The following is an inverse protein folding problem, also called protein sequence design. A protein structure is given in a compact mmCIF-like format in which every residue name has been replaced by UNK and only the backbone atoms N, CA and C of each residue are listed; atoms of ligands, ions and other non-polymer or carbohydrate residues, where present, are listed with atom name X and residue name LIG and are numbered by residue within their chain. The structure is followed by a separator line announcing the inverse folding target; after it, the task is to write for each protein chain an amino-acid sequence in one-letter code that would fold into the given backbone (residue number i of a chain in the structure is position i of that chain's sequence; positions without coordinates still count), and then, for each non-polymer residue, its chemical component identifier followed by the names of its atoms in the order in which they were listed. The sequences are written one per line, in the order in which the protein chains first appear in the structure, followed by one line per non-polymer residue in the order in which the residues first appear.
data_IF_051653133342
#
_entry.id   IF_051653133342
#
_cell.length_a   1.000
_cell.length_b   1.000
_cell.length_c   1.000
_cell.angle_alpha   90.00
_cell.angle_beta   90.00
_cell.angle_gamma   90.00
#
_symmetry.space_group_name_H-M   'P 1'
#
loop_
_entity.id
_entity.type
_entity.pdbx_description
1 polymer ?
#
# COMPACT_ATOMS: atom_id res chain seq x y z
N UNK A 1 -14.25 7.96 -18.19
CA UNK A 1 -13.85 6.45 -17.20
C UNK A 1 -12.64 6.59 -16.44
N UNK A 2 -12.71 5.49 -15.37
CA UNK A 2 -11.58 6.19 -14.83
C UNK A 2 -10.91 4.74 -14.76
N UNK A 3 -9.35 5.31 -14.90
CA UNK A 3 -8.29 4.07 -15.08
C UNK A 3 -8.30 3.00 -14.14
N UNK A 4 -8.18 1.97 -14.81
CA UNK A 4 -8.54 0.38 -13.45
C UNK A 4 -7.07 1.05 -12.50
N UNK A 5 -5.79 1.33 -12.65
CA UNK A 5 -5.00 1.04 -11.63
C UNK A 5 -5.38 2.27 -10.59
N UNK A 6 -6.25 3.81 -11.10
CA UNK A 6 -6.63 4.86 -10.18
C UNK A 6 -7.83 4.06 -9.16
N UNK A 7 -8.53 3.04 -9.63
CA UNK A 7 -9.27 2.28 -8.69
C UNK A 7 -8.92 1.25 -7.97
N UNK A 8 -7.25 0.60 -7.97
CA UNK A 8 -6.93 -0.27 -7.53
C UNK A 8 -6.51 0.58 -6.31
N UNK A 9 -5.79 1.82 -6.43
CA UNK A 9 -5.38 3.29 -5.23
C UNK A 9 -6.54 3.32 -4.62
N UNK A 10 -7.84 3.56 -4.93
CA UNK A 10 -8.64 4.32 -4.15
C UNK A 10 -9.47 3.11 -3.49
N UNK A 11 -9.16 1.91 -3.71
CA UNK A 11 -9.68 0.43 -2.87
C UNK A 11 -8.75 0.09 -1.81
N UNK A 12 -7.40 0.06 -2.09
CA UNK A 12 -6.49 -0.19 -1.40
C UNK A 12 -6.74 1.04 0.28
N UNK A 13 -6.94 1.73 -0.31
CA UNK A 13 -6.70 2.88 0.79
C UNK A 13 -8.22 3.12 1.25
N UNK A 14 -9.47 3.13 0.59
CA UNK A 14 -10.64 2.55 1.29
C UNK A 14 -10.85 1.53 2.04
N UNK A 15 -9.82 0.07 2.20
CA UNK A 15 -10.01 -0.98 2.97
C UNK A 15 -8.92 -0.62 3.82
N UNK A 16 -8.08 0.13 3.89
CA UNK A 16 -7.06 0.59 5.07
C UNK A 16 -7.62 1.34 5.77
N UNK A 17 -9.05 2.44 5.33
CA UNK A 17 -9.51 3.58 5.68
C UNK A 17 -10.62 2.78 6.28
N UNK A 18 -10.90 2.13 6.20
CA UNK A 18 -12.84 1.33 6.72
C UNK A 18 -11.74 0.34 7.80
N UNK A 19 -10.68 -0.29 8.14
CA UNK A 19 -10.48 -1.16 9.00
C UNK A 19 -9.66 -0.19 10.25
N UNK A 20 -9.88 1.09 10.17
CA UNK A 20 -9.81 2.11 11.08
C UNK A 20 -8.50 1.85 12.26
N UNK A 21 -7.68 1.71 11.66
CA UNK A 21 -6.25 0.92 12.67
C UNK A 21 -5.00 2.00 12.96
N UNK A 22 -5.15 3.05 11.69
CA UNK A 22 -4.09 4.24 11.42
C UNK A 22 -4.82 5.58 11.77
N UNK A 23 -4.23 6.03 12.57
CA UNK A 23 -4.47 7.66 12.62
C UNK A 23 -4.33 8.45 11.75
N UNK A 24 -3.58 8.39 10.19
CA UNK A 24 -3.58 9.33 9.52
C UNK A 24 -3.27 8.17 8.32
N UNK A 25 -4.22 8.29 6.92
CA UNK A 25 -3.83 7.34 6.02
C UNK A 25 -3.93 8.56 4.93
N UNK A 26 -2.73 8.68 4.25
CA UNK A 26 -2.88 9.59 2.66
C UNK A 26 -1.89 8.96 2.02
N UNK A 27 -2.48 8.97 0.43
CA UNK A 27 -1.94 8.89 -0.43
C UNK A 27 -1.51 9.55 -1.85
N UNK A 28 0.17 9.70 -2.09
CA UNK A 28 1.02 10.67 -2.47
C UNK A 28 1.29 12.01 -1.68
N UNK A 29 1.28 11.73 -0.20
CA UNK A 29 1.23 12.61 0.75
C UNK A 29 2.71 13.99 -0.05
N UNK A 30 2.26 15.14 0.43
CA UNK A 30 3.20 16.53 -0.30
C UNK A 30 3.83 16.39 1.31
N UNK A 31 3.68 16.04 2.44
CA UNK A 31 4.70 16.42 3.80
C UNK A 31 4.68 14.71 4.74
N UNK A 32 5.40 15.15 5.67
CA UNK A 32 5.91 13.77 6.88
C UNK A 32 4.04 14.02 7.71
N UNK A 33 4.73 12.43 8.22
CA UNK A 33 2.90 12.28 9.02
C UNK A 33 2.89 13.15 9.91
N UNK A 34 1.32 13.89 10.48
CA UNK A 34 1.03 14.86 11.89
C UNK A 34 0.55 13.34 12.60
N UNK A 35 -0.08 12.59 12.54
CA UNK A 35 -0.77 12.04 13.54
C UNK A 35 0.01 10.27 13.66
N UNK A 36 0.02 10.01 14.51
CA UNK A 36 0.50 8.53 14.16
C UNK A 36 -0.58 7.18 14.86
N UNK A 37 -0.47 5.85 14.67
CA UNK A 37 0.07 5.37 13.05
C UNK A 37 -0.11 6.14 11.94
N UNK A 38 0.68 5.99 11.28
CA UNK A 38 0.56 6.94 9.81
C UNK A 38 0.61 5.75 8.69
N UNK A 39 -0.28 5.61 7.83
CA UNK A 39 0.14 4.95 6.62
C UNK A 39 -0.12 6.02 5.29
N UNK A 40 1.42 6.28 4.59
CA UNK A 40 1.20 6.45 3.32
C UNK A 40 1.57 5.68 2.25
N UNK A 41 0.45 6.04 1.43
CA UNK A 41 0.50 5.19 0.15
C UNK A 41 1.64 6.22 -0.82
N UNK A 42 2.58 5.08 -1.70
CA UNK A 42 2.75 5.42 -2.77
C UNK A 42 3.31 4.64 -4.16
N UNK A 43 3.29 5.59 -5.03
CA UNK A 43 2.54 4.89 -6.58
C UNK A 43 4.32 4.17 -6.96
N UNK A 44 4.51 3.06 -6.87
CA UNK A 44 5.94 2.72 -7.62
C UNK A 44 6.22 2.08 -8.77
N UNK A 45 5.26 2.87 -9.37
CA UNK A 45 5.06 2.37 -11.05
C UNK A 45 4.37 0.83 -11.41
N UNK A 46 4.70 1.08 -12.57
CA UNK A 46 3.88 -0.47 -12.99
C UNK A 46 4.88 -1.26 -13.89
N UNK A 47 5.39 -2.18 -14.38
CA UNK A 47 5.60 -2.80 -15.38
C UNK A 47 4.88 -4.07 -15.95
N UNK A 48 5.16 -3.73 -17.29
CA UNK A 48 4.21 -4.66 -18.22
C UNK A 48 4.60 -6.29 -17.91
N UNK A 49 3.61 -7.14 -18.39
CA UNK A 49 3.74 -8.32 -17.38
C UNK A 49 3.40 -9.52 -19.09
N UNK A 50 3.34 -10.41 -19.08
CA UNK A 50 3.39 -11.32 -20.39
C UNK A 50 1.77 -11.42 -20.49
N UNK A 51 1.22 -10.66 -21.85
CA UNK A 51 -0.25 -11.00 -21.48
C UNK A 51 -0.49 -11.95 -22.60
N UNK A 52 -1.74 -11.86 -23.31
CA UNK A 52 -2.31 -12.64 -24.52
C UNK A 52 -3.32 -11.92 -25.13
N UNK A 53 -3.25 -12.21 -26.54
CA UNK A 53 -4.28 -11.86 -27.85
C UNK A 53 -5.18 -10.42 -26.84
N UNK A 54 -5.30 -9.13 -27.33
CA UNK A 54 -6.94 -8.77 -26.76
C UNK A 54 -5.87 -7.93 -24.95
N UNK A 55 -5.24 -8.23 -24.23
CA UNK A 55 -5.25 -8.39 -22.83
C UNK A 55 -3.95 -7.50 -22.96
N UNK A 56 -3.72 -6.64 -21.74
CA UNK A 56 -2.58 -6.14 -21.33
C UNK A 56 -2.35 -6.60 -19.96
N UNK A 57 -1.53 -7.23 -19.55
CA UNK A 57 -1.11 -7.59 -18.08
C UNK A 57 0.31 -6.99 -17.51
N UNK A 58 0.16 -6.44 -16.05
CA UNK A 58 0.90 -5.59 -15.37
C UNK A 58 0.84 -6.30 -14.15
N UNK A 59 1.78 -5.75 -13.36
CA UNK A 59 2.76 -5.65 -12.32
C UNK A 59 2.77 -4.00 -11.61
N UNK A 60 1.98 -3.92 -11.21
CA UNK A 60 2.25 -2.71 -10.07
C UNK A 60 2.72 -2.53 -8.81
N UNK A 61 3.83 -1.91 -8.38
CA UNK A 61 4.34 -1.66 -7.09
C UNK A 61 3.33 -0.23 -6.51
N UNK A 62 2.58 -1.11 -5.26
CA UNK A 62 2.38 -0.08 -4.55
C UNK A 62 3.58 -0.27 -3.00
N UNK A 63 4.14 1.08 -3.06
CA UNK A 63 4.91 1.23 -1.24
C UNK A 63 3.79 1.90 -0.59
N UNK A 64 3.79 1.11 0.56
CA UNK A 64 3.11 1.53 1.90
C UNK A 64 3.87 1.79 3.19
N UNK A 65 4.15 3.10 3.27
CA UNK A 65 5.25 3.84 4.13
C UNK A 65 4.19 3.91 5.78
N UNK A 66 4.32 2.49 6.32
CA UNK A 66 3.98 2.56 8.05
C UNK A 66 4.51 3.80 8.91
N UNK A 67 4.14 4.78 9.86
CA UNK A 67 5.42 5.47 10.84
C UNK A 67 4.69 5.12 12.44
N UNK A 68 5.34 4.86 13.33
CA UNK A 68 4.76 4.88 14.58
C UNK A 68 5.66 5.77 15.77
N UNK A 69 4.97 6.05 16.21
CA UNK A 69 6.06 7.52 17.80
C UNK A 69 5.83 7.00 18.86
N UNK A 70 6.78 7.08 19.42
CA UNK A 70 6.69 6.85 20.81
C UNK A 70 7.21 5.92 21.32
N UNK A 71 7.52 5.57 22.82
CA UNK A 71 7.85 4.37 23.39
C UNK A 71 9.12 4.09 23.47
N UNK A 72 9.86 2.71 23.91
CA UNK A 72 11.10 2.24 23.63
C UNK A 72 11.29 1.70 22.41
N UNK A 73 12.70 1.65 22.18
CA UNK A 73 12.83 0.86 21.02
C UNK A 73 12.28 -0.41 20.61
N UNK A 74 12.16 -1.23 21.79
CA UNK A 74 11.39 -2.38 21.70
C UNK A 74 9.63 -2.46 21.17
N UNK A 75 9.17 -1.18 22.21
CA UNK A 75 8.27 -1.25 22.07
C UNK A 75 7.38 -0.50 20.90
N UNK A 76 8.31 0.37 20.43
CA UNK A 76 8.48 1.03 18.60
C UNK A 76 8.28 0.00 18.01
N UNK A 77 9.16 -1.26 17.78
CA UNK A 77 9.36 -2.07 17.05
C UNK A 77 8.47 -3.32 16.63
N UNK A 78 7.82 -2.96 18.15
CA UNK A 78 6.53 -4.25 18.22
C UNK A 78 5.56 -3.65 17.26
N UNK A 79 4.90 -2.63 17.91
CA UNK A 79 3.90 -1.50 17.27
C UNK A 79 4.04 -1.14 15.98
N UNK A 80 5.40 -0.98 15.24
CA UNK A 80 5.96 -1.68 13.86
C UNK A 80 5.01 -2.55 12.77
N UNK A 81 5.73 -3.74 13.93
CA UNK A 81 5.33 -4.83 13.12
C UNK A 81 4.16 -4.82 12.90
N UNK A 82 3.27 -4.64 13.93
CA UNK A 82 1.68 -4.66 14.38
C UNK A 82 1.22 -3.86 13.20
N UNK A 83 1.70 -3.04 13.08
CA UNK A 83 0.73 -1.69 11.97
C UNK A 83 1.06 -3.04 10.62
N UNK A 84 2.39 -3.17 10.25
CA UNK A 84 2.46 -3.96 8.76
C UNK A 84 1.61 -5.25 9.09
N UNK A 85 1.53 -6.02 9.72
CA UNK A 85 0.39 -7.12 10.13
C UNK A 85 -0.84 -6.63 9.88
N UNK A 86 -1.18 -5.24 10.39
CA UNK A 86 -2.75 -5.12 9.95
C UNK A 86 -2.71 -4.54 8.23
N UNK A 87 -1.89 -4.19 8.03
CA UNK A 87 -1.73 -3.81 6.61
C UNK A 87 -2.19 -5.15 5.98
N UNK A 88 -0.99 -6.15 6.11
CA UNK A 88 -1.47 -7.11 5.38
C UNK A 88 -2.73 -8.13 5.42
N UNK A 89 -3.15 -8.37 6.36
CA UNK A 89 -4.27 -8.96 7.02
C UNK A 89 -5.46 -8.40 6.27
N UNK A 90 -5.55 -6.54 6.38
CA UNK A 90 -6.60 -5.82 5.76
C UNK A 90 -6.60 -5.81 4.11
N UNK A 91 -5.86 -6.34 3.77
CA UNK A 91 -5.60 -6.27 2.18
C UNK A 91 -5.71 -7.75 1.74
N UNK A 92 -5.37 -8.83 2.59
CA UNK A 92 -5.32 -9.83 2.16
C UNK A 92 -6.85 -11.00 2.73
N UNK A 93 -7.59 -10.02 2.86
CA UNK A 93 -9.25 -10.17 2.98
C UNK A 93 -10.11 -10.67 2.02
N UNK A 94 -9.10 -9.69 0.82
CA UNK A 94 -10.32 -10.16 -0.25
C UNK A 94 -9.08 -9.04 -1.07
N UNK A 95 -8.01 -10.11 -2.11
CA UNK A 95 -6.71 -9.89 -2.22
C UNK A 95 -7.26 -9.50 -3.72
N UNK A 96 -8.38 -9.57 -4.62
CA UNK A 96 -9.03 -9.15 -5.60
C UNK A 96 -9.25 -7.75 -5.87
N UNK A 97 -9.61 -7.07 -4.62
CA UNK A 97 -9.77 -6.09 -4.93
C UNK A 97 -11.60 -5.48 -5.57
N UNK A 98 -12.14 -6.73 -5.12
CA UNK A 98 -13.25 -6.48 -5.83
C UNK A 98 -13.41 -6.50 -7.28
N UNK A 99 -12.67 -7.58 -7.85
CA UNK A 99 -12.10 -7.74 -8.98
C UNK A 99 -11.49 -6.88 -9.68
N UNK A 100 -11.20 -5.87 -9.35
CA UNK A 100 -9.96 -4.79 -9.86
C UNK A 100 -8.49 -5.89 -10.36
N UNK A 101 -8.15 -6.60 -9.20
CA UNK A 101 -6.92 -7.10 -9.29
C UNK A 101 -7.05 -8.40 -9.37
N UNK A 102 -5.90 -9.09 -10.23
CA UNK A 102 -6.07 -10.59 -10.07
C UNK A 102 -4.90 -11.11 -8.97
N UNK A 103 -4.63 -10.58 -8.14
CA UNK A 103 -3.75 -11.05 -7.14
C UNK A 103 -3.13 -9.80 -6.68
N UNK A 104 -2.85 -9.84 -5.39
CA UNK A 104 -2.02 -9.13 -4.65
C UNK A 104 -0.78 -10.01 -3.69
N UNK A 105 0.67 -9.88 -4.05
CA UNK A 105 1.75 -10.42 -3.48
C UNK A 105 2.22 -9.74 -2.46
N UNK A 106 2.58 -9.76 -1.64
CA UNK A 106 3.77 -9.10 -0.75
C UNK A 106 4.72 -8.87 -0.98
N UNK A 107 5.60 -8.04 -1.15
CA UNK A 107 6.95 -7.68 -0.80
C UNK A 107 7.65 -7.73 0.01
N UNK A 108 8.91 -7.07 -0.09
CA UNK A 108 9.84 -6.94 1.09
C UNK A 108 9.36 -5.83 1.34
N UNK A 109 9.60 -6.06 3.07
CA UNK A 109 9.73 -5.03 3.84
C UNK A 109 11.04 -4.51 4.69
N UNK A 110 10.85 -3.18 4.89
CA UNK A 110 12.38 -2.30 5.01
C UNK A 110 11.94 -1.29 5.82
N UNK A 111 12.76 -1.83 7.15
CA UNK A 111 12.64 -0.51 8.51
C UNK A 111 13.34 0.56 8.12
N UNK A 112 12.74 1.68 8.58
CA UNK A 112 13.08 2.77 8.87
C UNK A 112 13.47 3.65 10.00
N UNK A 113 14.44 4.00 10.35
CA UNK A 113 14.80 4.47 11.64
C UNK A 113 14.75 6.44 11.67
N UNK A 114 13.68 6.98 11.88
CA UNK A 114 14.14 8.62 12.15
C UNK A 114 14.11 8.96 13.39
N UNK A 115 15.11 9.57 13.91
CA UNK A 115 14.68 10.18 15.17
C UNK A 115 14.47 11.84 14.73
N UNK A 116 13.69 12.28 15.40
CA UNK A 116 13.72 13.47 15.36
C UNK A 116 13.40 14.39 16.54
N UNK A 117 13.96 14.87 16.99
CA UNK A 117 14.27 16.00 18.12
C UNK A 117 14.10 15.54 19.74
N UNK A 118 12.92 14.96 19.94
CA UNK A 118 12.72 14.57 21.06
C UNK A 118 11.24 13.26 21.16
N UNK A 119 11.44 13.24 19.78
CA UNK A 119 10.24 11.95 19.92
C UNK A 119 11.07 11.10 18.74
N UNK A 120 10.90 9.82 19.49
CA UNK A 120 11.51 8.64 18.55
C UNK A 120 10.03 8.36 17.41
N UNK A 121 10.44 7.94 16.79
CA UNK A 121 9.78 7.59 15.48
C UNK A 121 10.64 6.54 14.72
N UNK A 122 9.67 5.07 14.42
CA UNK A 122 10.43 4.11 13.80
C UNK A 122 9.23 4.01 12.61
N UNK A 123 9.66 3.37 11.24
CA UNK A 123 8.97 3.27 10.08
C UNK A 123 9.38 2.03 9.62
N UNK A 124 8.61 1.83 8.66
CA UNK A 124 8.93 0.62 7.56
C UNK A 124 7.78 1.32 6.00
N UNK A 125 9.19 0.79 4.86
CA UNK A 125 8.38 0.91 3.82
C UNK A 125 7.91 -1.00 3.24
N UNK A 126 6.71 -1.36 3.10
CA UNK A 126 6.06 -2.45 2.63
C UNK A 126 5.60 -2.11 1.35
N UNK A 127 6.18 -3.26 0.45
CA UNK A 127 5.96 -3.71 -1.32
C UNK A 127 4.88 -4.48 -1.01
N UNK A 128 4.24 -3.93 -2.54
CA UNK A 128 3.09 -5.00 -2.42
C UNK A 128 3.13 -4.82 -3.77
N UNK A 129 3.20 -6.07 -4.71
CA UNK A 129 2.73 -6.23 -5.96
C UNK A 129 1.55 -6.44 -6.22
N UNK A 130 1.00 -5.59 -7.16
CA UNK A 130 -0.94 -6.26 -7.45
C UNK A 130 -0.83 -6.70 -8.99
N UNK A 131 -1.70 -7.79 -9.50
CA UNK A 131 -1.22 -7.50 -10.66
C UNK A 131 -2.50 -7.91 -11.43
N UNK A 132 -2.90 -6.83 -12.17
CA UNK A 132 -3.95 -6.65 -12.76
C UNK A 132 -3.90 -6.71 -14.47
N UNK A 133 -5.28 -6.81 -15.30
CA UNK A 133 -5.46 -7.03 -16.78
C UNK A 133 -6.33 -5.96 -17.18
N UNK A 134 -6.25 -5.29 -18.08
CA UNK A 134 -6.69 -4.22 -18.80
C UNK A 134 -6.88 -5.21 -20.32
N UNK A 135 -8.27 -4.59 -20.93
CA UNK A 135 -8.01 -4.33 -22.51
C UNK A 135 -7.13 -4.00 -23.20
N UNK A 136 -6.71 -4.55 -23.87
CA UNK A 136 -5.28 -4.22 -24.94
C UNK A 136 -5.86 -2.48 -25.21
N UNK A 137 -5.10 -1.14 -25.09
CA UNK A 137 -4.91 0.25 -25.42
C UNK A 137 -6.26 0.71 -24.63
N UNK A 138 -7.07 -0.03 -23.94
CA UNK A 138 -8.07 0.45 -23.02
C UNK A 138 -7.68 0.68 -21.65
N UNK A 139 -6.73 1.65 -21.04
CA UNK A 139 -6.58 1.44 -19.28
C UNK A 139 -7.82 1.10 -18.36
N UNK A 140 -8.69 1.96 -18.86
CA UNK A 140 -10.14 1.87 -18.20
C UNK A 140 -11.11 0.58 -18.51
N UNK A 141 -10.69 -0.30 -18.92
CA UNK A 141 -11.43 -1.13 -19.11
C UNK A 141 -10.94 -2.91 -18.47
N UNK A 142 -11.30 -3.73 -17.05
CA UNK A 142 -10.82 -4.59 -16.52
C UNK A 142 -11.27 -5.68 -18.05
N UNK A 143 -10.49 -6.51 -17.89
CA UNK A 143 -9.91 -7.92 -18.82
C UNK A 143 -9.85 -8.97 -18.24
#
# INVERSE_FOLDING_TARGET
MTAVREQIFAAIEAALTDADFAAEIERMPSAGPTKFPALHIYDGGDIPAVGEAGTDRWEMSVEIEGTVEGGTGAEAHAAMSQLDTSVIETLFVEPVLGGLATEIEAGAIRPLVAERASKRRLGFTRTLIIHYATRRGSPQVID
#
